data_IF_099433298042
#
_entry.id   IF_099433298042
#
_cell.length_a   1.000
_cell.length_b   1.000
_cell.length_c   1.000
_cell.angle_alpha   90.00
_cell.angle_beta   90.00
_cell.angle_gamma   90.00
#
_symmetry.space_group_name_H-M   'P 1'
#
loop_
_entity.id
_entity.type
_entity.pdbx_description
1 polymer ?
#
# COMPACT_ATOMS: atom_id res chain seq x y z
N UNK A 1 -22.65 -3.49 17.79
CA UNK A 1 -21.23 -4.30 17.47
C UNK A 1 -20.10 -4.42 18.16
N UNK A 2 -19.44 -5.58 17.93
CA UNK A 2 -18.31 -6.25 19.04
C UNK A 2 -16.70 -5.45 18.79
N UNK A 3 -16.31 -4.51 19.16
CA UNK A 3 -15.19 -4.30 19.04
C UNK A 3 -14.17 -5.25 19.18
N UNK A 4 -13.58 -5.71 18.77
CA UNK A 4 -12.44 -6.63 18.61
C UNK A 4 -11.52 -6.18 19.63
N UNK A 5 -10.92 -6.63 20.83
CA UNK A 5 -9.94 -6.40 21.68
C UNK A 5 -9.14 -5.90 20.82
N UNK A 6 -8.40 -4.51 21.28
CA UNK A 6 -6.64 -4.20 20.65
C UNK A 6 -5.61 -5.35 20.80
N UNK A 7 -5.55 -5.38 19.77
CA UNK A 7 -3.97 -6.66 19.65
C UNK A 7 -2.75 -5.86 20.05
N UNK A 8 -2.41 -6.44 21.91
CA UNK A 8 -2.17 -5.29 22.73
C UNK A 8 -0.46 -5.49 22.86
N UNK A 9 -0.61 -3.91 22.66
CA UNK A 9 0.90 -3.32 23.06
C UNK A 9 1.63 -2.53 22.03
N UNK A 10 1.02 -2.44 21.19
CA UNK A 10 2.24 -1.31 19.99
C UNK A 10 1.78 0.10 20.17
N UNK A 11 2.51 1.31 20.19
CA UNK A 11 2.60 2.59 20.69
C UNK A 11 1.79 2.93 19.20
N UNK A 12 0.50 3.90 19.05
CA UNK A 12 -0.39 4.31 17.95
C UNK A 12 0.00 5.10 17.23
N UNK A 13 0.93 6.19 18.04
CA UNK A 13 1.94 7.04 17.17
C UNK A 13 2.95 6.90 16.17
N UNK A 14 3.29 5.38 16.60
CA UNK A 14 4.28 4.70 15.95
C UNK A 14 4.22 4.40 14.87
N UNK A 15 2.90 3.21 15.19
CA UNK A 15 2.20 3.03 14.02
C UNK A 15 2.07 4.03 12.98
N UNK A 16 1.12 5.01 13.19
CA UNK A 16 0.82 5.98 12.50
C UNK A 16 2.29 6.73 11.87
N UNK A 17 3.62 7.02 12.37
CA UNK A 17 4.63 7.63 11.79
C UNK A 17 5.02 6.17 10.39
N UNK A 18 4.63 4.86 10.51
CA UNK A 18 5.38 4.07 9.84
C UNK A 18 4.72 4.06 8.45
N UNK A 19 3.25 4.11 9.15
CA UNK A 19 2.39 4.55 7.75
C UNK A 19 2.49 5.28 6.91
N UNK A 20 2.75 6.79 7.47
CA UNK A 20 3.41 7.83 6.96
C UNK A 20 4.83 7.71 5.91
N UNK A 21 5.69 7.06 6.59
CA UNK A 21 6.63 6.52 6.06
C UNK A 21 6.64 5.86 4.92
N UNK A 22 5.63 4.80 5.07
CA UNK A 22 4.60 3.64 3.58
C UNK A 22 4.34 4.65 3.03
N UNK A 23 3.86 5.68 3.37
CA UNK A 23 3.34 6.44 2.03
C UNK A 23 4.18 7.49 1.57
N UNK A 24 5.07 7.82 1.76
CA UNK A 24 6.50 8.86 1.24
C UNK A 24 7.71 7.78 0.34
N UNK A 25 8.24 7.07 1.56
CA UNK A 25 8.59 6.12 0.56
C UNK A 25 8.68 4.94 0.09
N UNK A 26 8.42 5.01 -1.73
CA UNK A 26 8.10 3.61 -2.25
C UNK A 26 8.90 2.35 -2.39
N UNK A 27 10.38 2.24 -1.69
CA UNK A 27 10.54 1.60 -1.61
C UNK A 27 10.53 0.32 0.23
N UNK A 28 10.23 1.00 0.62
CA UNK A 28 9.38 0.85 1.91
C UNK A 28 8.11 0.45 1.63
N UNK A 29 7.32 0.74 1.23
CA UNK A 29 6.58 0.15 0.70
C UNK A 29 6.10 -1.03 -0.24
N UNK A 30 6.98 -0.91 -1.13
CA UNK A 30 7.47 -2.29 -1.99
C UNK A 30 8.21 -3.45 -0.82
N UNK A 31 8.74 -3.24 -0.01
CA UNK A 31 8.91 -3.81 1.02
C UNK A 31 7.56 -4.55 1.47
N UNK A 32 7.12 -3.98 2.52
CA UNK A 32 5.90 -4.04 2.97
C UNK A 32 5.09 -4.73 2.00
N UNK A 33 4.84 -4.14 0.69
CA UNK A 33 3.36 -4.48 0.22
C UNK A 33 4.22 -6.51 -0.34
N UNK A 34 5.56 -6.72 -0.85
CA UNK A 34 6.20 -7.55 -0.98
C UNK A 34 5.79 -8.83 0.06
N UNK A 35 6.20 -8.32 1.67
CA UNK A 35 6.21 -9.17 2.60
C UNK A 35 4.52 -10.01 3.03
N UNK A 36 3.58 -8.27 2.87
CA UNK A 36 1.96 -9.08 2.79
C UNK A 36 1.54 -10.04 1.61
N UNK A 37 2.01 -10.19 0.27
CA UNK A 37 1.74 -10.80 -0.78
C UNK A 37 2.12 -12.43 -0.42
N UNK A 38 3.49 -12.45 -0.28
CA UNK A 38 4.51 -13.17 0.08
C UNK A 38 5.11 -14.24 1.24
N UNK A 39 4.90 -13.68 1.67
CA UNK A 39 5.17 -14.14 3.42
C UNK A 39 4.89 -15.40 3.71
N UNK A 40 5.45 -16.18 4.81
CA UNK A 40 6.89 -15.38 5.28
C UNK A 40 7.88 -15.72 4.30
N UNK A 41 8.98 -14.88 4.37
CA UNK A 41 9.72 -14.42 3.81
C UNK A 41 11.29 -14.01 4.84
N UNK A 42 12.45 -14.15 4.63
CA UNK A 42 13.66 -13.80 5.11
C UNK A 42 13.94 -12.28 3.93
N UNK A 43 14.65 -11.54 4.89
CA UNK A 43 14.99 -10.31 4.67
C UNK A 43 16.07 -10.73 3.58
N UNK A 44 17.10 -11.73 3.42
CA UNK A 44 18.02 -11.78 1.88
C UNK A 44 17.18 -12.03 0.95
N UNK A 45 16.61 -12.73 0.95
CA UNK A 45 14.92 -12.69 -0.30
C UNK A 45 14.68 -11.20 -0.81
N UNK A 46 14.30 -10.77 0.22
CA UNK A 46 13.71 -9.35 0.17
C UNK A 46 15.02 -8.54 -0.79
N UNK A 47 16.53 -8.54 -0.34
CA UNK A 47 17.36 -7.99 -1.14
C UNK A 47 17.55 -8.40 -2.10
N UNK A 48 17.70 -9.65 -2.40
CA UNK A 48 17.63 -10.23 -3.56
C UNK A 48 16.40 -10.09 -4.45
N UNK A 49 15.41 -10.14 -4.17
CA UNK A 49 13.84 -9.87 -5.40
C UNK A 49 13.75 -8.05 -5.25
N UNK A 50 13.82 -7.23 -4.22
CA UNK A 50 13.36 -6.24 -4.75
C UNK A 50 14.91 -5.07 -5.10
N UNK A 51 15.99 -5.73 -5.05
CA UNK A 51 17.80 -4.68 -5.43
C UNK A 51 17.49 -3.29 -4.26
N UNK A 52 17.26 -4.15 -2.91
CA UNK A 52 17.50 -3.04 -1.83
C UNK A 52 19.00 -3.10 -1.12
N UNK A 53 19.41 -2.29 -1.09
CA UNK A 53 20.40 -2.03 0.07
C UNK A 53 20.32 -3.19 1.35
N UNK A 54 21.19 -3.99 1.49
CA UNK A 54 21.38 -4.77 2.38
C UNK A 54 20.70 -4.18 3.62
N UNK A 55 21.94 -3.27 4.28
CA UNK A 55 21.37 -2.50 5.43
C UNK A 55 20.05 -1.44 5.49
N UNK A 56 19.77 -1.46 4.48
CA UNK A 56 18.17 -0.67 3.97
C UNK A 56 16.99 -1.54 4.27
N UNK A 57 17.14 -2.90 4.02
CA UNK A 57 16.32 -3.94 4.00
C UNK A 57 16.73 -3.97 5.46
N UNK A 58 17.70 -4.22 6.19
CA UNK A 58 17.36 -4.43 7.68
C UNK A 58 16.98 -3.76 8.66
N UNK A 59 17.18 -1.92 7.91
CA UNK A 59 16.53 -0.72 8.85
C UNK A 59 14.65 -0.90 8.83
N UNK A 60 14.46 -1.03 7.47
CA UNK A 60 13.34 -1.02 6.95
C UNK A 60 12.23 -2.53 7.72
N UNK A 61 12.69 -3.44 7.81
CA UNK A 61 12.80 -4.78 8.84
C UNK A 61 12.10 -4.64 10.15
N UNK A 62 13.42 -3.68 10.54
CA UNK A 62 13.30 -3.22 12.04
C UNK A 62 12.22 -2.46 12.24
N UNK A 63 11.85 -1.23 11.58
CA UNK A 63 10.84 -0.38 10.91
C UNK A 63 9.70 -0.55 11.57
N UNK A 64 9.57 -1.90 10.47
CA UNK A 64 8.26 -2.29 10.81
C UNK A 64 7.53 -3.51 11.62
N UNK A 65 8.78 -4.10 12.14
CA UNK A 65 8.58 -4.88 13.10
C UNK A 65 8.52 -4.02 14.55
N UNK A 66 9.11 -3.10 14.64
CA UNK A 66 8.15 -2.07 15.95
C UNK A 66 7.52 -1.68 16.03
N UNK A 67 6.94 -0.96 14.90
CA UNK A 67 5.46 -0.39 14.37
C UNK A 67 4.36 -1.71 14.58
N UNK A 68 4.70 -3.19 14.09
CA UNK A 68 3.95 -4.47 14.41
C UNK A 68 3.40 -4.20 13.05
N UNK A 69 4.01 -4.07 12.26
CA UNK A 69 3.36 -4.30 10.44
C UNK A 69 3.80 -5.50 10.04
N UNK A 70 4.72 -6.04 10.45
CA UNK A 70 5.65 -7.27 10.38
C UNK A 70 6.35 -7.75 11.47
N UNK A 71 5.64 -9.58 11.92
CA UNK A 71 6.35 -10.07 12.73
C UNK A 71 7.09 -11.11 12.73
N UNK A 72 7.90 -11.87 13.15
CA UNK A 72 8.58 -12.82 13.37
C UNK A 72 7.94 -14.23 13.26
N UNK A 73 7.97 -14.98 12.06
CA UNK A 73 7.43 -16.12 12.44
C UNK A 73 8.21 -17.35 13.06
N UNK A 74 9.39 -17.22 12.88
CA UNK A 74 10.42 -18.02 13.14
C UNK A 74 11.50 -17.68 13.72
N UNK A 75 12.12 -18.48 14.82
CA UNK A 75 12.24 -18.14 15.97
C UNK A 75 14.32 -18.58 15.36
N UNK A 76 14.16 -19.17 15.01
CA UNK A 76 15.44 -20.22 14.41
C UNK A 76 16.21 -19.27 13.03
N UNK A 77 17.10 -19.51 12.87
CA UNK A 77 17.93 -18.91 11.55
C UNK A 77 17.75 -19.67 10.15
N UNK A 78 17.38 -19.04 9.11
CA UNK A 78 17.11 -17.68 8.65
C UNK A 78 15.83 -17.59 9.52
N UNK A 79 15.80 -16.33 9.84
CA UNK A 79 14.42 -15.67 10.48
C UNK A 79 13.52 -15.40 9.39
N UNK A 80 12.08 -15.88 9.66
CA UNK A 80 11.46 -15.45 8.51
C UNK A 80 10.26 -14.73 9.67
N UNK A 81 9.91 -13.65 8.21
CA UNK A 81 8.92 -12.20 8.35
C UNK A 81 7.44 -12.65 7.51
N UNK A 82 6.14 -12.52 8.36
CA UNK A 82 4.81 -12.28 7.85
C UNK A 82 4.71 -10.94 8.23
N UNK A 83 3.94 -10.46 6.98
CA UNK A 83 2.84 -9.19 7.49
C UNK A 83 1.60 -8.87 7.79
N UNK A 84 1.17 -7.95 8.69
CA UNK A 84 0.17 -8.04 8.96
C UNK A 84 -0.95 -6.89 8.51
N UNK A 85 -1.77 -7.23 7.74
CA UNK A 85 -2.54 -6.08 6.97
C UNK A 85 -3.20 -5.21 7.92
N UNK A 86 -2.72 -3.78 7.44
CA UNK A 86 -2.86 -2.60 8.31
C UNK A 86 -4.06 -1.52 7.58
N UNK A 87 -5.17 -1.24 8.22
CA UNK A 87 -6.12 -0.26 7.48
C UNK A 87 -5.98 1.03 8.41
N UNK A 88 -5.33 2.31 7.84
CA UNK A 88 -5.80 3.51 9.39
C UNK A 88 -6.42 4.28 8.51
N UNK A 89 -7.83 4.75 9.76
CA UNK A 89 -8.83 5.65 8.79
C UNK A 89 -8.40 7.02 9.58
N UNK A 90 -7.91 8.11 9.20
CA UNK A 90 -7.51 9.53 9.10
C UNK A 90 -8.87 10.10 9.38
N UNK A 91 -9.19 11.28 10.29
CA UNK A 91 -9.96 12.14 9.63
C UNK A 91 -9.66 13.30 10.48
N UNK A 92 -9.91 14.41 9.39
CA UNK A 92 -9.53 15.56 9.13
C UNK A 92 -10.46 16.97 9.13
N UNK A 93 -10.80 17.92 9.73
CA UNK A 93 -12.19 18.77 9.50
C UNK A 93 -13.30 18.24 8.79
N UNK A 94 -13.60 17.14 8.87
CA UNK A 94 -14.65 16.04 8.40
C UNK A 94 -14.42 15.50 7.44
N UNK A 95 -13.31 15.53 6.68
CA UNK A 95 -12.91 14.54 5.82
C UNK A 95 -12.55 13.26 6.52
N UNK A 96 -12.68 12.26 5.68
CA UNK A 96 -11.99 10.93 6.01
C UNK A 96 -11.39 10.18 5.03
N UNK A 97 -10.28 9.78 5.56
CA UNK A 97 -9.52 8.40 4.32
C UNK A 97 -8.98 7.72 4.90
N UNK A 98 -9.06 6.46 4.45
CA UNK A 98 -8.74 5.11 4.99
C UNK A 98 -7.44 5.08 4.36
N UNK A 99 -6.00 4.37 4.88
CA UNK A 99 -5.08 3.98 4.15
C UNK A 99 -5.01 2.59 4.36
N UNK A 100 -5.28 1.68 3.32
CA UNK A 100 -5.45 0.80 3.08
C UNK A 100 -3.96 0.27 2.52
N UNK A 101 -3.93 -1.56 2.58
CA UNK A 101 -2.94 -2.12 2.18
C UNK A 101 -2.83 -2.55 0.01
N UNK A 102 -3.72 -1.83 -0.49
CA UNK A 102 -3.93 -1.44 -1.75
C UNK A 102 -3.02 -0.22 -2.22
N UNK A 103 -3.68 1.06 -1.31
CA UNK A 103 -3.10 2.41 -1.67
C UNK A 103 -1.70 2.29 -1.12
N UNK A 104 -0.95 1.51 -0.12
CA UNK A 104 0.24 1.85 -0.02
C UNK A 104 0.91 0.31 -0.95
N UNK A 105 0.37 -0.34 -1.40
CA UNK A 105 0.82 -0.90 -2.87
C UNK A 105 0.95 -0.13 -4.04
N UNK A 106 -0.25 0.84 -4.29
CA UNK A 106 -0.05 1.73 -5.38
C UNK A 106 1.40 2.54 -5.08
N UNK A 107 1.18 3.06 -3.98
CA UNK A 107 2.50 4.15 -3.76
C UNK A 107 3.92 2.89 -4.03
N UNK A 108 3.52 1.97 -3.62
CA UNK A 108 4.95 1.19 -3.71
C UNK A 108 5.61 0.79 -5.18
N UNK A 109 4.41 1.36 -6.25
CA UNK A 109 4.84 1.45 -7.63
C UNK A 109 5.28 2.49 -8.55
N UNK A 110 4.90 3.90 -7.36
CA UNK A 110 5.93 5.02 -7.74
C UNK A 110 7.23 5.04 -8.19
N UNK A 111 8.11 4.47 -8.09
CA UNK A 111 9.48 4.33 -8.31
C UNK A 111 9.68 3.50 -10.39
N UNK A 112 8.64 2.99 -10.35
CA UNK A 112 8.97 1.57 -11.54
C UNK A 112 7.59 2.49 -12.41
N UNK A 113 6.91 2.96 -12.58
CA UNK A 113 5.58 3.64 -13.35
C UNK A 113 5.62 4.79 -13.15
N UNK A 114 5.71 5.14 -13.73
CA UNK A 114 5.86 6.64 -14.19
C UNK A 114 4.76 7.42 -14.32
N UNK A 115 3.24 6.89 -15.00
CA UNK A 115 2.06 7.13 -14.54
C UNK A 115 1.75 7.47 -13.85
N UNK A 116 1.59 6.66 -12.38
CA UNK A 116 1.20 6.69 -10.91
C UNK A 116 2.19 7.64 -9.95
N UNK A 117 3.48 7.81 -10.76
CA UNK A 117 4.06 9.39 -10.47
C UNK A 117 3.66 10.63 -10.50
N UNK A 118 3.58 10.80 -11.80
CA UNK A 118 2.95 12.05 -12.50
C UNK A 118 1.37 12.45 -11.85
N UNK A 119 0.67 10.96 -11.30
CA UNK A 119 -0.56 11.19 -10.94
C UNK A 119 -0.70 11.89 -9.69
N UNK A 120 0.03 11.02 -8.72
CA UNK A 120 0.44 11.55 -7.26
C UNK A 120 0.98 12.71 -7.37
N UNK A 121 1.85 13.37 -8.26
CA UNK A 121 2.03 14.83 -8.52
C UNK A 121 1.12 15.70 -8.68
N UNK A 122 0.70 15.27 -9.77
CA UNK A 122 -0.59 16.63 -9.50
C UNK A 122 -1.93 16.41 -8.84
N UNK A 123 -2.52 15.26 -8.25
CA UNK A 123 -3.47 14.67 -7.88
C UNK A 123 -3.18 14.34 -5.89
N UNK A 124 -2.07 14.20 -5.90
CA UNK A 124 -1.83 13.86 -4.32
C UNK A 124 -2.53 12.45 -4.39
N UNK A 125 -2.01 12.07 -2.58
CA UNK A 125 -2.39 10.57 -2.35
C UNK A 125 -4.17 11.21 -2.44
N UNK A 126 -4.44 11.26 -1.74
CA UNK A 126 -5.99 11.36 -1.94
C UNK A 126 -6.63 11.60 -3.32
N UNK A 127 -6.22 11.91 -4.37
CA UNK A 127 -6.67 11.64 -5.57
C UNK A 127 -6.00 10.17 -5.71
N UNK A 128 -4.74 9.86 -5.75
CA UNK A 128 -4.35 7.97 -6.23
C UNK A 128 -5.08 7.23 -5.15
N UNK A 129 -6.10 7.55 -4.04
CA UNK A 129 -6.41 6.98 -3.43
C UNK A 129 -8.05 6.63 -3.92
N UNK A 130 -8.81 7.76 -4.46
CA UNK A 130 -9.97 7.71 -5.33
C UNK A 130 -9.92 7.12 -6.44
N UNK A 131 -8.74 7.47 -7.22
CA UNK A 131 -8.43 6.44 -8.35
C UNK A 131 -8.54 4.94 -8.71
N UNK A 132 -7.80 4.94 -7.52
CA UNK A 132 -7.84 3.11 -7.32
C UNK A 132 -8.78 2.53 -6.77
N UNK A 133 -9.85 3.29 -6.10
CA UNK A 133 -11.47 2.52 -6.17
C UNK A 133 -12.11 2.67 -7.28
N UNK A 134 -12.38 3.46 -8.54
CA UNK A 134 -12.16 3.53 -9.45
C UNK A 134 -11.80 2.36 -10.70
N UNK A 135 -10.49 2.36 -10.32
CA UNK A 135 -9.79 0.67 -10.75
C UNK A 135 -10.03 -0.32 -10.70
N UNK A 136 -10.64 -0.54 -9.31
CA UNK A 136 -11.35 -1.24 -8.75
C UNK A 136 -12.63 -1.47 -9.32
N UNK A 137 -13.57 -0.79 -9.49
CA UNK A 137 -14.49 -0.68 -10.54
C UNK A 137 -14.66 -1.15 -11.78
N UNK A 138 -13.39 -0.23 -12.14
CA UNK A 138 -13.10 -1.01 -13.99
C UNK A 138 -12.52 -2.36 -14.12
N UNK A 139 -11.87 -2.84 -13.40
CA UNK A 139 -11.32 -4.25 -13.38
C UNK A 139 -12.98 -5.38 -13.13
N UNK A 140 -13.94 -4.78 -12.15
CA UNK A 140 -15.11 -5.37 -12.29
C UNK A 140 -15.91 -5.04 -13.27
N UNK A 141 -15.79 -4.36 -14.26
CA UNK A 141 -16.49 -4.35 -15.55
C UNK A 141 -17.89 -3.22 -14.92
N UNK A 142 -17.72 -2.69 -13.72
CA UNK A 142 -18.80 -1.62 -13.36
C UNK A 142 -18.58 0.28 -13.47
N UNK A 143 -17.04 0.08 -14.38
CA UNK A 143 -17.05 1.45 -14.57
C UNK A 143 -15.76 1.49 -15.78
N UNK A 144 -16.40 2.51 -16.91
CA UNK A 144 -14.91 2.57 -18.18
C UNK A 144 -14.77 4.28 -17.87
N UNK A 145 -13.40 3.92 -18.47
CA UNK A 145 -12.25 5.34 -18.56
C UNK A 145 -13.43 6.67 -18.60
N UNK A 146 -14.31 6.68 -19.02
CA UNK A 146 -15.29 7.99 -19.75
C UNK A 146 -16.40 8.31 -18.09
N UNK A 147 -16.48 7.09 -17.48
CA UNK A 147 -17.46 7.23 -16.72
C UNK A 147 -16.08 7.64 -15.59
N UNK A 148 -14.85 7.00 -15.53
CA UNK A 148 -14.04 7.74 -14.38
C UNK A 148 -13.48 8.76 -14.81
N UNK A 149 -13.31 9.30 -16.00
CA UNK A 149 -12.83 10.35 -16.35
C UNK A 149 -13.33 12.00 -15.66
N UNK A 150 -14.78 11.67 -15.94
CA UNK A 150 -16.15 12.57 -15.34
C UNK A 150 -16.02 12.61 -14.08
N UNK A 151 -15.72 11.44 -12.86
CA UNK A 151 -16.23 11.87 -12.02
C UNK A 151 -15.26 12.51 -10.88
N UNK A 152 -13.86 11.64 -11.45
CA UNK A 152 -12.58 12.09 -11.40
C UNK A 152 -11.88 13.97 -11.73
N UNK A 153 -13.02 14.20 -12.43
CA UNK A 153 -12.33 15.70 -13.54
C UNK A 153 -11.18 15.24 -14.03
N UNK A 154 -10.83 14.40 -14.83
CA UNK A 154 -10.15 14.45 -15.75
C UNK A 154 -10.26 14.39 -17.11
N UNK A 155 -8.99 14.20 -17.84
CA UNK A 155 -9.05 14.10 -19.13
C UNK A 155 -9.36 12.73 -19.92
N UNK A 156 -10.22 12.17 -20.76
CA UNK A 156 -10.33 10.91 -20.99
C UNK A 156 -9.19 10.02 -20.75
N UNK A 157 -8.07 10.56 -21.63
CA UNK A 157 -6.51 10.16 -21.77
C UNK A 157 -6.24 9.95 -20.42
N UNK A 158 -6.13 10.95 -19.65
CA UNK A 158 -5.57 10.53 -17.76
C UNK A 158 -6.21 9.72 -17.15
N UNK A 159 -7.41 9.28 -17.46
CA UNK A 159 -8.47 8.48 -16.73
C UNK A 159 -7.54 7.53 -17.33
N UNK A 160 -7.80 7.06 -18.59
CA UNK A 160 -7.81 5.77 -19.17
C UNK A 160 -6.30 5.01 -18.64
N UNK A 161 -5.03 6.09 -18.40
CA UNK A 161 -3.83 5.81 -18.11
C UNK A 161 -3.59 5.48 -17.07
N UNK A 162 -3.96 6.21 -15.78
CA UNK A 162 -4.16 5.96 -14.34
C UNK A 162 -5.18 4.41 -14.19
N UNK A 163 -5.86 4.33 -14.78
CA UNK A 163 -6.85 2.94 -14.46
C UNK A 163 -6.17 1.95 -14.83
N UNK A 164 -5.15 1.84 -16.14
CA UNK A 164 -4.73 0.40 -16.65
C UNK A 164 -3.11 0.59 -15.80
N UNK A 165 -2.73 1.87 -15.40
CA UNK A 165 -1.47 2.07 -13.75
C UNK A 165 -2.03 1.06 -12.56
N UNK A 166 -2.70 1.88 -12.67
CA UNK A 166 -3.53 0.50 -11.07
C UNK A 166 -4.22 -0.45 -11.13
N UNK A 167 -4.92 -1.16 -12.68
CA UNK A 167 -5.16 -2.35 -12.40
C UNK A 167 -4.51 -3.01 -12.17
N UNK A 168 -3.09 -3.84 -12.16
CA UNK A 168 -2.58 -4.74 -11.53
C UNK A 168 -2.83 -4.40 -9.48
N UNK A 169 -2.93 -3.67 -9.28
CA UNK A 169 -2.92 -3.47 -7.79
C UNK A 169 -4.52 -3.85 -7.56
N UNK A 170 -5.13 -2.84 -8.38
CA UNK A 170 -6.74 -3.22 -8.44
C UNK A 170 -7.20 -4.61 -8.24
N UNK A 171 -6.24 -5.15 -9.15
CA UNK A 171 -6.66 -6.96 -9.39
C UNK A 171 -5.94 -7.85 -8.16
N UNK A 172 -5.21 -6.96 -8.04
CA UNK A 172 -4.17 -8.73 -6.60
C UNK A 172 -5.03 -7.69 -5.37
N UNK A 173 -5.53 -7.22 -5.15
CA UNK A 173 -6.32 -6.70 -3.91
C UNK A 173 -8.08 -7.00 -3.93
N UNK A 174 -7.83 -7.18 -5.61
CA UNK A 174 -9.71 -7.26 -5.23
C UNK A 174 -10.85 -8.03 -4.56
N UNK A 175 -9.98 -9.46 -4.00
CA UNK A 175 -10.34 -10.55 -3.35
C UNK A 175 -9.74 -10.28 -1.90
N UNK A 176 -9.58 -8.86 -1.11
CA UNK A 176 -9.06 -9.07 -0.02
C UNK A 176 -10.41 -7.80 0.61
N UNK A 177 -11.33 -7.65 0.03
CA UNK A 177 -12.53 -7.36 0.34
C UNK A 177 -13.64 -7.58 0.97
N UNK A 178 -13.42 -8.58 1.75
CA UNK A 178 -14.54 -9.52 2.09
C UNK A 178 -14.32 -9.47 3.92
#
# INVERSE_FOLDING_TARGET
>A
MAQSPPRSGRPPIQQLQTVADLLDTPTLARLYAHILQHGPVTVSELVGKLDIPQGTAYDYMQNLETAGLVEKVREQRPYEYDAESIALTLSTDGETQTITPALIAAVARRDQDEDIDIYIERHGLDGLAVALEYASEYVDGTVNHRIAARELDLSPLEAEIILQALEPVATEYADSGA
#
